data_IF_172842256367
#
_entry.id   IF_172842256367
#
_cell.length_a   1.000
_cell.length_b   1.000
_cell.length_c   1.000
_cell.angle_alpha   90.00
_cell.angle_beta   90.00
_cell.angle_gamma   90.00
#
_symmetry.space_group_name_H-M   'P 1'
#
loop_
_entity.id
_entity.type
_entity.pdbx_description
1 polymer ?
#
# COMPACT_ATOMS: atom_id res chain seq x y z
N UNK A 1 15.68 -6.22 -26.39
CA UNK A 1 14.43 -5.65 -24.90
C UNK A 1 13.48 -6.10 -24.94
N UNK A 2 12.41 -7.26 -24.12
CA UNK A 2 11.46 -7.59 -24.86
C UNK A 2 9.82 -6.89 -24.69
N UNK A 3 9.51 -6.43 -25.55
CA UNK A 3 7.86 -5.32 -25.11
C UNK A 3 7.30 -5.98 -23.68
N UNK A 4 7.49 -6.78 -23.35
CA UNK A 4 6.43 -6.80 -21.40
C UNK A 4 6.96 -6.10 -20.91
N UNK A 5 8.92 -6.16 -20.87
CA UNK A 5 9.63 -5.63 -20.12
C UNK A 5 9.57 -4.16 -19.85
N UNK A 6 9.13 -3.70 -21.41
CA UNK A 6 9.07 -2.51 -21.48
C UNK A 6 7.76 -1.76 -20.53
N UNK A 7 6.85 -2.56 -20.89
CA UNK A 7 5.10 -2.05 -20.47
C UNK A 7 5.50 -2.68 -18.54
N UNK A 8 6.10 -3.50 -18.19
CA UNK A 8 6.53 -3.24 -16.39
C UNK A 8 7.18 -2.12 -16.26
N UNK A 9 7.93 -1.56 -16.81
CA UNK A 9 9.46 -0.75 -16.19
C UNK A 9 8.26 0.45 -16.48
N UNK A 10 7.20 0.82 -17.19
CA UNK A 10 6.57 2.35 -17.49
C UNK A 10 5.31 2.42 -16.31
N UNK A 11 5.17 0.80 -16.05
CA UNK A 11 4.03 0.71 -14.71
C UNK A 11 4.59 0.75 -13.90
N UNK A 12 5.56 0.61 -13.23
CA UNK A 12 6.79 0.73 -11.95
C UNK A 12 6.99 2.02 -11.75
N UNK A 13 6.95 3.03 -13.08
CA UNK A 13 7.39 4.47 -13.16
C UNK A 13 6.23 5.40 -12.86
N UNK A 14 5.15 4.67 -13.23
CA UNK A 14 3.50 5.25 -13.31
C UNK A 14 3.33 5.03 -11.76
N UNK A 15 3.84 3.94 -11.37
CA UNK A 15 3.18 3.72 -9.79
C UNK A 15 3.90 4.61 -8.77
N UNK A 16 5.22 4.35 -8.88
CA UNK A 16 6.24 5.48 -8.37
C UNK A 16 5.68 7.39 -8.44
N UNK A 17 5.38 7.64 -9.72
CA UNK A 17 4.82 9.23 -9.96
C UNK A 17 3.79 9.34 -9.00
N UNK A 18 2.50 7.90 -8.56
CA UNK A 18 1.24 8.45 -8.58
C UNK A 18 1.59 8.79 -6.99
N UNK A 19 2.46 7.57 -6.36
CA UNK A 19 2.94 7.19 -4.67
C UNK A 19 3.39 9.08 -4.49
N UNK A 20 4.64 9.64 -5.54
CA UNK A 20 4.76 10.82 -5.17
C UNK A 20 4.18 11.88 -5.05
N UNK A 21 3.22 11.81 -6.10
CA UNK A 21 2.09 13.06 -6.23
C UNK A 21 1.04 13.34 -5.08
N UNK A 22 0.43 12.00 -4.53
CA UNK A 22 -0.38 11.80 -3.61
C UNK A 22 0.52 12.12 -1.98
N UNK A 23 1.13 11.60 -1.97
CA UNK A 23 2.36 12.34 -0.51
C UNK A 23 2.62 13.18 -0.74
N UNK A 24 3.27 14.32 -1.67
CA UNK A 24 3.08 15.61 -1.97
C UNK A 24 1.92 16.71 -2.37
N UNK A 25 0.81 16.30 -2.49
CA UNK A 25 -0.27 16.91 -2.32
C UNK A 25 -0.59 17.91 -1.40
N UNK A 26 -0.85 17.30 -0.01
CA UNK A 26 -1.45 17.74 0.66
C UNK A 26 -0.54 18.51 1.76
N UNK A 27 -0.45 19.41 3.09
CA UNK A 27 0.03 19.87 3.89
C UNK A 27 0.54 19.64 4.81
N UNK A 28 -0.09 18.16 5.35
CA UNK A 28 0.51 17.02 5.98
C UNK A 28 0.73 15.75 5.53
N UNK A 29 2.35 15.39 5.03
CA UNK A 29 2.53 14.23 4.32
C UNK A 29 2.39 13.09 4.96
N UNK A 30 2.15 13.06 6.48
CA UNK A 30 1.68 11.86 7.65
C UNK A 30 0.64 11.77 7.55
N UNK A 31 -0.39 12.73 7.57
CA UNK A 31 -1.95 12.29 7.64
C UNK A 31 -1.89 12.16 5.98
N UNK A 32 -1.39 12.43 4.74
CA UNK A 32 -2.07 11.82 3.92
C UNK A 32 -1.56 10.36 3.70
N UNK A 33 -0.27 10.13 4.08
CA UNK A 33 0.53 8.28 4.14
C UNK A 33 -0.90 7.89 4.94
N UNK A 34 -0.86 8.68 6.12
CA UNK A 34 -2.41 7.47 6.89
C UNK A 34 -3.38 7.40 6.27
N UNK A 35 -3.80 8.38 5.74
CA UNK A 35 -5.37 8.45 4.71
C UNK A 35 -5.45 7.27 3.84
N UNK A 36 -4.43 7.37 2.80
CA UNK A 36 -3.70 6.46 2.02
C UNK A 36 -4.06 4.52 2.69
N UNK A 37 -2.82 4.37 3.39
CA UNK A 37 -3.00 3.45 4.47
C UNK A 37 -4.51 2.76 4.86
N UNK A 38 -5.21 3.93 5.86
CA UNK A 38 -6.71 3.48 5.61
C UNK A 38 -7.59 3.38 4.59
N UNK A 39 -7.83 3.80 3.28
CA UNK A 39 -8.52 3.61 2.20
C UNK A 39 -7.82 2.05 1.72
N UNK A 40 -6.59 2.00 1.88
CA UNK A 40 -6.12 0.32 1.61
C UNK A 40 -6.73 -0.62 2.65
N UNK A 41 -6.71 -0.35 3.78
CA UNK A 41 -7.11 -1.43 4.79
C UNK A 41 -9.03 -1.49 4.63
N UNK A 42 -9.57 -0.39 4.38
CA UNK A 42 -10.94 -0.15 4.13
C UNK A 42 -11.47 -1.61 2.35
N UNK A 43 -10.26 -0.91 2.11
CA UNK A 43 -10.77 -2.07 0.43
C UNK A 43 -10.26 -3.20 0.68
N UNK A 44 -9.19 -3.44 1.59
CA UNK A 44 -9.05 -5.15 1.91
C UNK A 44 -9.81 -5.93 2.94
N UNK A 45 -10.65 -5.00 3.31
CA UNK A 45 -11.83 -5.53 4.76
C UNK A 45 -12.75 -6.69 3.83
N UNK A 46 -13.47 -6.41 3.12
CA UNK A 46 -14.44 -7.22 2.18
C UNK A 46 -13.42 -8.86 1.88
N UNK A 47 -12.54 -8.34 1.63
CA UNK A 47 -11.51 -9.59 1.06
C UNK A 47 -10.95 -10.92 2.33
N UNK A 48 -10.34 -10.40 3.39
CA UNK A 48 -10.29 -10.96 4.51
C UNK A 48 -10.85 -12.28 5.42
N UNK A 49 -12.22 -12.31 4.97
CA UNK A 49 -12.68 -13.72 4.81
C UNK A 49 -12.28 -14.33 4.32
N UNK A 50 -11.85 -14.39 3.20
CA UNK A 50 -11.61 -15.21 1.74
C UNK A 50 -9.92 -15.85 1.78
N UNK A 51 -9.06 -14.52 3.06
CA UNK A 51 -7.80 -15.26 3.41
C UNK A 51 -7.51 -16.14 4.43
N UNK A 52 -6.49 -17.00 4.66
CA UNK A 52 -5.87 -17.56 5.82
C UNK A 52 -5.53 -16.57 6.74
N UNK A 53 -6.30 -17.18 8.08
CA UNK A 53 -5.74 -16.05 9.12
C UNK A 53 -4.14 -15.98 9.69
N UNK A 54 -4.07 -15.03 10.08
CA UNK A 54 -2.16 -14.55 9.91
C UNK A 54 -1.42 -15.85 11.02
N UNK A 55 -0.29 -16.30 10.63
CA UNK A 55 0.58 -16.96 11.45
C UNK A 55 0.36 -15.74 13.21
N UNK A 56 0.35 -16.80 14.60
CA UNK A 56 0.13 -15.72 15.61
C UNK A 56 1.34 -15.26 15.90
N UNK A 57 2.90 -15.86 15.02
CA UNK A 57 3.69 -15.02 15.44
C UNK A 57 4.29 -13.94 14.85
N UNK A 58 2.84 -14.01 13.82
CA UNK A 58 3.39 -12.06 12.61
C UNK A 58 2.16 -11.57 13.08
N UNK A 59 1.53 -12.08 14.46
CA UNK A 59 0.32 -10.18 14.64
C UNK A 59 0.67 -9.40 15.91
N UNK A 60 2.15 -9.51 16.60
CA UNK A 60 2.82 -8.68 17.08
C UNK A 60 3.10 -7.81 15.97
N UNK A 61 3.90 -8.10 14.95
CA UNK A 61 4.17 -7.32 13.98
C UNK A 61 3.29 -6.50 12.90
N UNK A 62 2.30 -7.23 12.40
CA UNK A 62 1.03 -6.40 12.04
C UNK A 62 0.67 -5.51 13.24
N UNK A 63 0.28 -5.61 14.39
CA UNK A 63 -0.21 -4.27 15.13
C UNK A 63 1.24 -3.27 15.19
N UNK A 64 2.64 -3.62 15.96
CA UNK A 64 3.42 -2.34 15.66
C UNK A 64 3.17 -1.87 14.11
N UNK A 65 3.25 -2.61 12.98
CA UNK A 65 3.03 -2.19 11.41
C UNK A 65 2.12 -0.80 11.37
N UNK A 66 1.23 -1.29 12.29
CA UNK A 66 -0.48 -0.39 12.25
C UNK A 66 -0.03 0.56 13.35
N UNK A 67 0.48 0.38 13.59
CA UNK A 67 1.07 2.23 14.81
C UNK A 67 2.45 3.01 14.47
N UNK A 68 3.16 2.09 13.79
CA UNK A 68 4.52 3.13 13.68
C UNK A 68 4.28 3.32 11.86
#
# INVERSE_FOLDING_TARGET
MTFDILILVLLGAMLHAGWNALVKSGSDKSLDASLIAAGAAACSLPFLPFLPFPSPVAIPFLIASAVL
#
